data_IF_681407478267
#
_entry.id   IF_681407478267
#
_cell.length_a   1.000
_cell.length_b   1.000
_cell.length_c   1.000
_cell.angle_alpha   90.00
_cell.angle_beta   90.00
_cell.angle_gamma   90.00
#
_symmetry.space_group_name_H-M   'P 1'
#
loop_
_entity.id
_entity.type
_entity.pdbx_description
1 polymer ?
#
# COMPACT_ATOMS: atom_id res chain seq x y z
N UNK A 1 -33.92 -16.95 3.77
CA UNK A 1 -32.78 -16.83 2.96
C UNK A 1 -31.57 -16.77 3.41
N UNK A 2 -30.62 -17.72 3.13
CA UNK A 2 -29.49 -17.41 4.03
C UNK A 2 -28.59 -16.96 3.67
N UNK A 3 -28.67 -15.09 4.04
CA UNK A 3 -28.28 -13.77 3.38
C UNK A 3 -26.82 -13.86 3.86
N UNK A 4 -25.86 -13.57 2.78
CA UNK A 4 -24.64 -12.76 3.26
C UNK A 4 -24.61 -12.29 4.38
N UNK A 5 -24.66 -11.78 5.52
CA UNK A 5 -24.30 -11.38 6.71
C UNK A 5 -22.85 -10.48 6.55
N UNK A 6 -23.09 -9.70 7.09
CA UNK A 6 -21.59 -8.74 7.46
C UNK A 6 -20.91 -9.02 8.35
N UNK A 7 -21.07 -10.30 9.37
CA UNK A 7 -19.85 -10.85 9.79
C UNK A 7 -18.96 -11.95 9.15
N UNK A 8 -20.18 -12.90 7.66
CA UNK A 8 -19.67 -14.27 7.26
C UNK A 8 -18.50 -13.42 5.71
N UNK A 9 -18.79 -11.72 5.82
CA UNK A 9 -17.92 -11.55 5.03
C UNK A 9 -16.42 -10.94 5.65
N UNK A 10 -16.46 -10.99 6.62
CA UNK A 10 -15.30 -10.05 7.65
C UNK A 10 -14.52 -11.70 7.61
N UNK A 11 -15.06 -13.11 8.00
CA UNK A 11 -14.49 -14.19 8.39
C UNK A 11 -14.05 -14.54 6.85
N UNK A 12 -14.49 -14.54 5.73
CA UNK A 12 -13.97 -14.67 4.33
C UNK A 12 -12.41 -13.77 3.97
N UNK A 13 -12.94 -12.30 3.83
CA UNK A 13 -11.88 -11.43 4.22
C UNK A 13 -10.56 -11.95 5.25
N UNK A 14 -10.71 -12.27 5.88
CA UNK A 14 -9.23 -12.68 6.66
C UNK A 14 -8.52 -13.79 5.93
N UNK A 15 -9.68 -15.19 5.70
CA UNK A 15 -9.17 -16.26 4.72
C UNK A 15 -7.90 -15.65 4.08
N UNK A 16 -8.83 -14.73 2.47
CA UNK A 16 -8.17 -14.19 2.02
C UNK A 16 -7.10 -13.30 2.24
N UNK A 17 -6.73 -12.59 3.29
CA UNK A 17 -5.82 -11.98 4.01
C UNK A 17 -4.90 -12.82 3.96
N UNK A 18 -4.95 -14.32 4.76
CA UNK A 18 -4.17 -15.09 4.90
C UNK A 18 -3.04 -15.77 3.78
N UNK A 19 -4.06 -16.27 2.90
CA UNK A 19 -3.85 -17.06 1.68
C UNK A 19 -2.92 -16.06 0.64
N UNK A 20 -2.91 -15.11 0.77
CA UNK A 20 -2.72 -13.82 -0.11
C UNK A 20 -1.27 -12.77 0.39
N UNK A 21 -1.62 -13.20 1.36
CA UNK A 21 -0.32 -12.09 2.38
C UNK A 21 -1.11 -10.56 2.61
N UNK A 22 -0.74 -9.77 3.61
CA UNK A 22 -0.85 -7.92 3.19
C UNK A 22 0.12 -7.54 2.87
N UNK A 23 0.90 -7.92 2.38
CA UNK A 23 1.96 -7.25 1.51
C UNK A 23 1.45 -6.97 -0.15
N UNK A 24 1.01 -8.28 -0.71
CA UNK A 24 -0.19 -8.37 -1.76
C UNK A 24 -1.01 -7.72 -2.16
N UNK A 25 -1.54 -7.99 -1.20
CA UNK A 25 -3.16 -6.99 -0.90
C UNK A 25 -2.90 -5.85 -1.14
N UNK A 26 -1.67 -5.16 -0.31
CA UNK A 26 -1.25 -3.66 0.07
C UNK A 26 -1.07 -2.79 -1.41
N UNK A 27 0.03 -3.43 -1.95
CA UNK A 27 0.32 -3.63 -3.24
C UNK A 27 -0.78 -3.31 -4.66
N UNK A 28 -1.53 -4.32 -4.93
CA UNK A 28 -2.80 -4.22 -5.50
C UNK A 28 -3.63 -3.22 -4.85
N UNK A 29 -4.08 -3.27 -3.80
CA UNK A 29 -5.05 -2.29 -3.03
C UNK A 29 -4.72 -1.03 -3.17
N UNK A 30 -3.16 -0.30 -3.15
CA UNK A 30 -2.89 1.16 -3.62
C UNK A 30 -3.60 1.18 -4.62
N UNK A 31 -3.22 0.68 -5.86
CA UNK A 31 -3.41 0.84 -7.37
C UNK A 31 -4.68 0.95 -7.35
N UNK A 32 -5.56 0.28 -7.10
CA UNK A 32 -7.02 0.35 -6.92
C UNK A 32 -7.38 0.92 -6.05
N UNK A 33 -7.04 1.46 -5.17
CA UNK A 33 -7.60 2.23 -3.90
C UNK A 33 -7.84 3.86 -4.74
N UNK A 34 -6.32 3.95 -5.10
CA UNK A 34 -6.22 5.29 -6.15
C UNK A 34 -7.02 5.52 -6.91
N UNK A 35 -7.19 4.48 -7.94
CA UNK A 35 -8.09 4.99 -9.22
C UNK A 35 -9.52 5.15 -8.17
N UNK A 36 -10.26 4.43 -7.44
CA UNK A 36 -11.61 4.32 -6.82
C UNK A 36 -11.73 5.75 -5.89
N UNK A 37 -10.74 6.57 -5.64
CA UNK A 37 -10.21 7.70 -4.47
C UNK A 37 -10.30 9.28 -6.29
N UNK A 38 -9.84 8.51 -6.88
CA UNK A 38 -10.04 9.80 -8.22
C UNK A 38 -11.75 9.32 -8.92
N UNK A 39 -12.23 8.10 -8.88
CA UNK A 39 -13.49 8.12 -9.41
C UNK A 39 -14.65 8.48 -8.56
N UNK A 40 -14.82 8.51 -7.20
CA UNK A 40 -15.84 8.91 -6.27
C UNK A 40 -15.12 10.55 -6.23
N UNK A 41 -13.76 11.18 -6.34
CA UNK A 41 -13.76 12.58 -6.36
C UNK A 41 -14.70 12.98 -7.43
N UNK A 42 -14.23 12.57 -8.41
CA UNK A 42 -14.97 12.73 -9.86
C UNK A 42 -16.22 13.23 -10.14
N UNK A 43 -17.05 11.84 -9.25
CA UNK A 43 -18.77 11.64 -8.80
C UNK A 43 -19.29 12.40 -7.99
N UNK A 44 -18.03 12.97 -7.03
CA UNK A 44 -18.61 13.76 -5.73
C UNK A 44 -18.21 15.63 -6.06
N UNK A 45 -17.60 15.80 -7.22
CA UNK A 45 -17.43 17.01 -7.75
C UNK A 45 -18.23 17.53 -8.70
N UNK A 46 -19.01 17.02 -9.07
CA UNK A 46 -20.41 17.16 -10.58
C UNK A 46 -21.29 18.09 -9.29
N UNK A 47 -21.33 17.51 -8.12
CA UNK A 47 -22.58 18.71 -7.37
C UNK A 47 -22.02 19.75 -6.34
N UNK A 48 -20.55 20.05 -6.25
CA UNK A 48 -19.99 21.50 -5.57
C UNK A 48 -18.54 22.05 -6.40
N UNK A 49 -18.60 23.01 -6.46
CA UNK A 49 -16.76 23.06 -6.99
C UNK A 49 -16.80 24.80 -6.28
N UNK A 50 -15.41 25.19 -6.25
CA UNK A 50 -14.00 24.94 -7.40
C UNK A 50 -13.31 24.55 -6.42
N UNK A 51 -11.97 23.98 -7.68
CA UNK A 51 -10.60 23.34 -7.43
C UNK A 51 -9.92 23.79 -6.43
N UNK A 52 -9.39 22.89 -5.45
CA UNK A 52 -7.61 22.93 -5.46
C UNK A 52 -7.66 21.82 -4.43
N UNK A 53 -6.85 20.89 -4.65
CA UNK A 53 -5.79 19.78 -4.07
C UNK A 53 -5.06 18.74 -5.28
N UNK A 54 -4.78 19.24 -6.21
CA UNK A 54 -4.30 18.00 -6.84
C UNK A 54 -3.53 17.02 -5.89
N UNK A 55 -3.74 15.50 -6.64
CA UNK A 55 -3.11 14.31 -5.71
C UNK A 55 -1.67 14.49 -5.53
N UNK A 56 -1.10 14.98 -4.52
CA UNK A 56 -0.20 14.93 -3.58
C UNK A 56 0.11 13.44 -3.23
N UNK A 57 0.95 12.43 -4.25
CA UNK A 57 1.45 11.31 -4.62
C UNK A 57 2.55 11.43 -4.00
N UNK A 58 2.90 11.94 -3.03
CA UNK A 58 4.22 11.15 -2.08
C UNK A 58 4.05 11.42 -1.05
N UNK A 59 4.10 10.27 -0.03
CA UNK A 59 4.84 9.57 0.81
C UNK A 59 4.94 8.28 1.40
N UNK A 60 6.21 7.52 1.52
CA UNK A 60 6.40 6.18 2.23
C UNK A 60 5.99 5.25 1.78
N UNK A 61 6.48 4.36 0.45
CA UNK A 61 6.62 2.80 0.40
C UNK A 61 8.05 2.28 0.76
N UNK A 62 9.17 3.66 1.55
CA UNK A 62 10.60 3.12 1.87
C UNK A 62 10.42 3.25 3.63
N UNK A 63 9.92 1.74 4.17
CA UNK A 63 10.34 1.63 5.44
C UNK A 63 10.77 -0.10 5.32
N UNK A 64 12.05 -0.52 5.33
CA UNK A 64 12.75 -0.74 6.43
C UNK A 64 12.25 -1.93 7.22
N UNK A 65 12.40 -3.28 6.65
CA UNK A 65 12.44 -4.00 7.60
C UNK A 65 13.55 -5.68 7.08
N UNK A 66 14.21 -5.77 7.42
CA UNK A 66 15.10 -5.84 9.08
C UNK A 66 16.55 -6.36 9.24
N UNK A 67 16.97 -5.62 9.90
CA UNK A 67 18.43 -6.24 11.14
C UNK A 67 19.75 -6.98 10.19
N UNK A 68 20.38 -6.40 10.41
CA UNK A 68 21.40 -6.66 11.16
C UNK A 68 22.35 -8.58 10.63
N UNK A 69 22.97 -8.66 9.97
CA UNK A 69 24.13 -9.69 9.67
C UNK A 69 25.35 -8.66 9.25
N UNK A 70 26.05 -8.18 9.88
CA UNK A 70 27.91 -8.63 9.44
C UNK A 70 28.29 -7.63 8.39
N UNK A 71 29.12 -6.66 8.84
CA UNK A 71 30.04 -5.69 8.05
C UNK A 71 31.03 -6.16 8.68
N UNK A 72 31.92 -6.98 7.82
CA UNK A 72 33.12 -7.22 8.07
C UNK A 72 33.63 -8.39 6.71
N UNK A 73 33.90 -7.32 5.38
CA UNK A 73 34.83 -7.70 4.30
C UNK A 73 34.82 -7.13 3.50
N UNK A 74 35.62 -5.85 3.51
CA UNK A 74 36.38 -4.97 2.23
C UNK A 74 37.51 -4.34 2.96
N UNK A 75 38.98 -4.83 1.96
CA UNK A 75 39.57 -4.21 1.12
C UNK A 75 40.47 -3.27 2.06
N UNK A 76 42.07 -3.17 2.62
CA UNK A 76 43.05 -3.29 1.46
C UNK A 76 43.41 -2.52 0.44
N UNK A 77 43.10 -1.24 0.62
CA UNK A 77 43.86 -0.24 -0.07
C UNK A 77 44.31 1.25 0.58
N UNK A 78 45.64 0.60 1.22
CA UNK A 78 46.28 2.29 1.57
C UNK A 78 47.57 1.54 1.62
N UNK A 79 48.11 0.73 0.23
CA UNK A 79 49.31 1.37 0.34
C UNK A 79 49.62 1.94 -1.18
N UNK A 80 50.87 3.13 -0.79
CA UNK A 80 50.89 4.00 -2.10
C UNK A 80 49.83 5.08 -2.81
N UNK A 81 49.97 5.95 -1.95
CA UNK A 81 49.91 7.48 -2.34
C UNK A 81 50.64 8.69 -1.50
#
# INVERSE_FOLDING_TARGET
MMGISWPQLLIIAVIVILLFGTKKLRNIGGDLGSAVKGFKKAMSDDETKPASKDADFDKNIEHKESATAEDLDKDKQKEQG
#
